data_IF_972457115587
#
_entry.id   IF_972457115587
#
_cell.length_a   1.000
_cell.length_b   1.000
_cell.length_c   1.000
_cell.angle_alpha   90.00
_cell.angle_beta   90.00
_cell.angle_gamma   90.00
#
_symmetry.space_group_name_H-M   'P 1'
#
loop_
_entity.id
_entity.type
_entity.pdbx_description
1 polymer ?
#
# COMPACT_ATOMS: atom_id res chain seq x y z
N UNK A 1 -17.84 32.00 -26.47
CA UNK A 1 -16.85 30.67 -26.55
C UNK A 1 -17.30 29.77 -25.52
N UNK A 2 -17.60 28.70 -25.60
CA UNK A 2 -18.07 27.42 -24.65
C UNK A 2 -16.50 26.69 -24.43
N UNK A 3 -15.66 26.92 -23.31
CA UNK A 3 -14.38 26.70 -22.99
C UNK A 3 -15.06 24.77 -22.95
N UNK A 4 -14.31 24.27 -24.05
CA UNK A 4 -14.43 22.41 -23.95
C UNK A 4 -13.36 22.56 -22.62
N UNK A 5 -13.97 21.62 -21.99
CA UNK A 5 -13.61 21.08 -20.47
C UNK A 5 -12.67 19.77 -20.62
N UNK A 6 -10.77 20.24 -21.16
CA UNK A 6 -10.13 19.16 -21.26
C UNK A 6 -9.34 18.98 -19.96
N UNK A 7 -9.39 17.28 -19.04
CA UNK A 7 -8.74 17.08 -18.44
C UNK A 7 -6.89 16.90 -19.06
N UNK A 8 -6.23 17.51 -18.12
CA UNK A 8 -5.20 16.67 -18.42
C UNK A 8 -4.68 15.28 -17.70
N UNK A 9 -3.39 14.76 -18.56
CA UNK A 9 -2.96 13.42 -18.04
C UNK A 9 -2.85 13.32 -16.79
N UNK A 10 -2.41 14.25 -16.40
CA UNK A 10 -2.29 14.34 -14.67
C UNK A 10 -3.11 14.43 -13.75
N UNK A 11 -4.52 14.99 -14.22
CA UNK A 11 -5.49 15.43 -13.43
C UNK A 11 -6.54 13.84 -14.00
N UNK A 12 -6.45 13.51 -15.09
CA UNK A 12 -6.92 12.27 -15.05
C UNK A 12 -6.44 10.96 -14.68
N UNK A 13 -5.06 10.98 -14.15
CA UNK A 13 -4.65 9.68 -13.04
C UNK A 13 -4.78 10.21 -11.84
N UNK A 14 -5.22 11.59 -11.41
CA UNK A 14 -5.43 11.79 -9.92
C UNK A 14 -7.09 11.04 -10.09
N UNK A 15 -7.87 11.41 -10.66
CA UNK A 15 -8.92 11.22 -10.55
C UNK A 15 -9.43 9.89 -10.68
N UNK A 16 -8.58 8.82 -11.55
CA UNK A 16 -8.61 7.64 -11.58
C UNK A 16 -8.25 6.62 -10.39
N UNK A 17 -6.98 7.48 -9.43
CA UNK A 17 -6.80 7.01 -8.13
C UNK A 17 -7.49 7.20 -7.46
N UNK A 18 -7.92 8.39 -7.22
CA UNK A 18 -8.98 8.89 -6.17
C UNK A 18 -10.10 8.12 -6.21
N UNK A 19 -10.83 7.54 -7.68
CA UNK A 19 -11.80 6.60 -7.55
C UNK A 19 -11.94 5.35 -6.90
N UNK A 20 -10.24 4.70 -7.41
CA UNK A 20 -9.51 3.43 -6.84
C UNK A 20 -9.52 3.73 -4.91
N UNK A 21 -9.23 4.67 -4.58
CA UNK A 21 -9.22 4.66 -3.04
C UNK A 21 -10.40 4.61 -2.64
N UNK A 22 -11.21 5.26 -3.43
CA UNK A 22 -13.05 4.94 -2.50
C UNK A 22 -13.64 3.77 -2.76
N UNK A 23 -13.52 3.29 -4.12
CA UNK A 23 -13.46 2.01 -4.18
C UNK A 23 -13.44 0.89 -2.88
N UNK A 24 -12.23 1.24 -2.86
CA UNK A 24 -11.28 0.10 -1.29
C UNK A 24 -12.16 0.67 -0.28
N UNK A 25 -12.26 1.86 0.00
CA UNK A 25 -12.71 2.32 1.38
C UNK A 25 -14.34 1.78 1.51
N UNK A 26 -15.02 1.85 0.20
CA UNK A 26 -16.66 1.54 0.24
C UNK A 26 -16.61 0.21 0.07
N UNK A 27 -15.41 -0.96 0.32
CA UNK A 27 -15.92 -2.21 -0.47
C UNK A 27 -15.30 -3.16 0.72
N UNK A 28 -14.37 -3.35 1.57
CA UNK A 28 -13.38 -3.43 2.23
C UNK A 28 -13.52 -2.43 3.75
N UNK A 29 -13.57 -3.53 4.75
CA UNK A 29 -13.78 -3.45 6.52
C UNK A 29 -12.62 -2.81 6.95
N UNK A 30 -11.50 -3.08 6.69
CA UNK A 30 -9.94 -2.86 6.99
C UNK A 30 -8.79 -2.71 6.41
N UNK A 31 -8.99 -1.45 5.13
CA UNK A 31 -8.04 -1.13 4.46
C UNK A 31 -6.68 -0.89 5.36
N UNK A 32 -5.81 -0.56 4.67
CA UNK A 32 -4.33 0.15 5.44
C UNK A 32 -3.55 0.67 3.99
N UNK A 33 -2.69 1.41 4.17
CA UNK A 33 -1.86 2.05 3.16
C UNK A 33 -0.36 1.51 3.50
N UNK A 34 0.50 1.33 3.06
CA UNK A 34 1.82 1.08 2.99
C UNK A 34 2.48 2.32 2.58
N UNK A 35 2.91 2.78 3.78
CA UNK A 35 3.46 4.21 4.02
C UNK A 35 4.79 4.39 4.40
N UNK A 36 6.45 4.31 3.25
CA UNK A 36 7.76 3.83 3.45
C UNK A 36 8.10 5.39 3.42
N UNK A 37 8.03 6.63 3.33
CA UNK A 37 8.46 8.10 3.46
C UNK A 37 8.75 7.80 1.91
N UNK A 38 9.18 7.11 1.09
CA UNK A 38 9.78 7.08 -0.50
C UNK A 38 8.36 7.70 -0.93
N UNK A 39 9.09 8.30 -2.58
CA UNK A 39 8.38 9.06 -3.22
C UNK A 39 6.99 8.60 -3.71
N UNK A 40 7.06 7.55 -3.81
CA UNK A 40 5.85 6.92 -4.20
C UNK A 40 4.49 7.07 -3.29
N UNK A 41 5.01 6.11 -2.07
CA UNK A 41 4.43 6.43 -0.96
C UNK A 41 3.63 7.42 -0.43
N UNK A 42 4.44 8.55 -0.96
CA UNK A 42 3.69 10.14 -0.65
C UNK A 42 2.96 10.72 -1.01
N UNK A 43 3.30 10.46 -2.37
CA UNK A 43 2.16 10.63 -3.69
C UNK A 43 0.76 10.06 -3.24
N UNK A 44 0.85 8.38 -2.96
CA UNK A 44 -0.32 7.64 -2.29
C UNK A 44 -1.10 8.70 -1.51
N UNK A 45 -0.27 8.55 -0.48
CA UNK A 45 -0.86 9.40 0.61
C UNK A 45 -1.37 10.91 0.82
N UNK A 46 -0.74 11.58 -0.37
CA UNK A 46 -1.93 12.96 -0.67
C UNK A 46 -2.49 12.28 -1.67
N UNK A 47 -2.88 11.14 -2.44
CA UNK A 47 -3.79 10.75 -3.16
C UNK A 47 -5.39 10.16 -2.25
N UNK A 48 -4.53 9.79 -1.45
CA UNK A 48 -5.44 9.58 -0.71
C UNK A 48 -6.36 10.82 0.75
N UNK A 49 -5.82 11.67 1.03
CA UNK A 49 -5.79 13.20 1.38
C UNK A 49 -7.06 13.47 0.76
N UNK A 50 -6.64 13.79 -0.69
CA UNK A 50 -7.82 14.23 -1.85
C UNK A 50 -9.21 13.24 -2.07
N UNK A 51 -8.67 11.85 -1.53
CA UNK A 51 -9.95 10.84 -1.84
C UNK A 51 -10.71 11.53 -0.90
N UNK A 52 -10.62 11.53 0.56
CA UNK A 52 -11.52 11.53 1.39
C UNK A 52 -11.65 12.94 1.72
N UNK A 53 -11.02 13.96 1.39
CA UNK A 53 -11.05 15.48 1.79
C UNK A 53 -13.04 15.88 2.01
N UNK A 54 -13.08 16.61 2.92
CA UNK A 54 -12.49 17.39 3.89
C UNK A 54 -12.41 16.13 5.31
N UNK A 55 -13.24 15.11 5.23
CA UNK A 55 -12.94 13.94 6.15
C UNK A 55 -11.16 13.50 6.04
N UNK A 56 -10.94 12.91 7.52
CA UNK A 56 -9.88 12.57 8.32
C UNK A 56 -9.98 10.96 7.06
N UNK A 57 -8.82 10.26 7.07
CA UNK A 57 -8.50 9.10 6.47
C UNK A 57 -9.12 7.64 6.92
N UNK A 58 -10.08 7.29 6.39
CA UNK A 58 -10.61 6.18 7.25
C UNK A 58 -9.89 5.06 7.56
N UNK A 59 -8.87 4.63 7.22
CA UNK A 59 -7.81 3.82 7.49
C UNK A 59 -6.36 4.23 7.62
N UNK A 60 -5.89 3.14 9.11
CA UNK A 60 -4.87 3.58 9.23
C UNK A 60 -3.21 3.77 8.10
N UNK A 61 -2.28 3.75 8.47
CA UNK A 61 -1.41 3.51 7.53
C UNK A 61 -0.24 2.39 7.91
N UNK A 62 0.86 1.97 7.55
CA UNK A 62 1.49 0.76 7.76
C UNK A 62 3.15 1.01 7.19
N UNK A 63 3.76 0.88 7.98
CA UNK A 63 4.99 1.30 7.59
C UNK A 63 5.95 -0.76 8.26
N UNK A 64 6.64 -1.31 7.17
CA UNK A 64 7.67 -2.05 7.58
C UNK A 64 8.99 -1.48 7.88
N UNK A 65 9.71 -1.65 9.21
CA UNK A 65 11.02 -1.04 9.26
C UNK A 65 11.59 -2.15 9.23
N UNK A 66 12.70 -1.88 8.27
CA UNK A 66 13.76 -3.12 8.48
C UNK A 66 14.84 -2.77 9.22
N UNK A 67 15.04 -1.40 10.24
CA UNK A 67 15.96 -1.30 10.70
C UNK A 67 17.27 -0.49 10.25
N UNK A 68 17.14 -0.64 9.04
CA UNK A 68 18.17 0.14 8.13
C UNK A 68 17.70 1.52 6.89
N UNK A 69 16.68 2.07 7.67
CA UNK A 69 15.88 3.23 7.18
C UNK A 69 16.70 4.21 7.65
N UNK A 70 16.73 5.19 6.90
CA UNK A 70 17.50 6.55 6.55
C UNK A 70 16.72 7.01 7.85
N UNK A 71 17.26 7.81 9.00
CA UNK A 71 16.69 8.66 9.47
C UNK A 71 15.59 10.03 9.31
N UNK A 72 16.30 10.66 8.12
CA UNK A 72 15.85 11.55 7.74
C UNK A 72 13.95 10.75 7.03
N UNK A 73 13.85 10.09 6.12
CA UNK A 73 13.04 9.11 6.01
C UNK A 73 12.11 9.10 7.28
N UNK A 74 12.53 8.69 8.17
CA UNK A 74 11.54 8.09 9.08
C UNK A 74 11.14 9.72 9.97
N UNK A 75 11.97 10.56 10.34
CA UNK A 75 11.46 12.08 10.55
C UNK A 75 10.90 12.71 9.81
N UNK A 76 10.51 12.03 8.48
CA UNK A 76 9.85 12.73 7.45
C UNK A 76 8.13 11.84 7.35
N UNK A 77 8.52 10.87 7.30
CA UNK A 77 7.30 10.11 7.77
C UNK A 77 6.24 10.38 8.57
N UNK A 78 7.17 10.73 10.23
CA UNK A 78 6.77 10.83 11.41
C UNK A 78 5.82 12.17 11.41
N UNK A 79 6.42 12.85 11.20
CA UNK A 79 6.06 14.63 10.89
C UNK A 79 4.44 14.39 9.87
N UNK A 80 4.69 13.69 8.76
CA UNK A 80 3.58 14.11 7.67
C UNK A 80 2.39 13.05 8.69
N UNK A 81 2.96 11.56 9.06
CA UNK A 81 1.62 10.96 9.76
C UNK A 81 0.78 11.96 10.72
N UNK A 82 1.97 12.70 11.50
CA UNK A 82 1.38 13.80 12.92
C UNK A 82 0.22 14.69 12.37
N UNK A 83 0.65 15.30 11.24
CA UNK A 83 0.47 16.76 10.65
C UNK A 83 -1.19 15.88 10.26
N UNK A 84 -1.37 15.30 9.56
CA UNK A 84 -2.90 13.83 9.43
C UNK A 84 -3.23 13.89 10.31
N UNK A 85 -3.02 13.79 11.45
CA UNK A 85 -3.74 12.81 12.41
C UNK A 85 -4.16 11.48 12.47
N UNK A 86 -3.33 10.67 11.57
CA UNK A 86 -3.47 9.49 10.96
C UNK A 86 -2.86 8.37 12.04
N UNK A 87 -3.30 7.04 12.23
CA UNK A 87 -2.74 5.86 12.93
C UNK A 87 -1.71 5.19 12.26
N UNK A 88 -0.54 5.27 12.45
CA UNK A 88 0.63 4.33 11.98
C UNK A 88 1.11 2.97 12.83
N UNK A 89 0.73 2.33 11.96
CA UNK A 89 0.78 0.86 12.07
C UNK A 89 2.87 0.13 11.97
N UNK A 90 3.52 0.29 12.51
CA UNK A 90 4.52 -0.26 12.10
C UNK A 90 5.22 -1.16 12.87
N UNK A 91 5.69 -2.38 11.38
CA UNK A 91 6.30 -4.05 12.08
C UNK A 91 7.63 -4.37 11.84
N UNK A 92 7.86 -4.14 12.52
CA UNK A 92 9.57 -4.27 13.15
C UNK A 92 10.11 -5.75 12.42
N UNK A 93 10.77 -5.77 11.46
CA UNK A 93 11.58 -6.89 10.93
C UNK A 93 12.81 -7.52 11.87
N UNK A 94 13.17 -6.25 12.41
CA UNK A 94 13.86 -7.23 13.66
C UNK A 94 13.28 -7.92 14.38
N UNK A 95 12.06 -7.50 15.36
CA UNK A 95 10.94 -8.19 15.88
C UNK A 95 11.11 -9.88 15.35
N UNK A 96 10.58 -9.73 13.52
CA UNK A 96 10.72 -11.05 13.46
C UNK A 96 11.94 -11.43 13.66
N UNK A 97 13.05 -11.07 13.43
CA UNK A 97 14.37 -11.79 13.91
C UNK A 97 14.53 -12.49 14.82
N UNK A 98 14.42 -11.26 16.09
CA UNK A 98 14.64 -11.96 17.35
C UNK A 98 13.65 -13.01 18.01
N UNK A 99 12.18 -13.13 16.90
CA UNK A 99 11.39 -14.24 17.65
C UNK A 99 11.63 -15.50 16.56
N UNK A 100 12.52 -15.67 15.98
CA UNK A 100 13.03 -16.76 15.31
C UNK A 100 11.79 -17.32 13.75
N UNK A 101 11.29 -15.64 13.11
CA UNK A 101 10.18 -16.24 12.29
C UNK A 101 10.74 -16.27 10.78
N UNK A 102 12.16 -15.40 11.05
CA UNK A 102 12.97 -14.83 9.99
C UNK A 102 14.40 -15.21 10.36
N UNK A 103 15.17 -15.25 9.41
CA UNK A 103 16.97 -15.47 9.94
C UNK A 103 17.52 -14.81 8.69
N UNK A 104 18.15 -13.31 9.23
CA UNK A 104 19.61 -12.73 9.03
C UNK A 104 20.65 -13.68 8.37
N UNK A 105 20.60 -13.31 6.66
CA UNK A 105 21.86 -13.52 6.13
C UNK A 105 23.34 -12.78 6.91
N UNK A 106 24.24 -13.38 7.49
CA UNK A 106 25.33 -12.77 8.29
C UNK A 106 26.32 -12.48 7.44
N UNK A 107 26.00 -11.89 6.05
CA UNK A 107 26.86 -11.59 5.52
C UNK A 107 26.92 -10.02 5.42
N UNK A 108 27.87 -8.66 4.96
CA UNK A 108 28.02 -8.08 5.37
C UNK A 108 27.38 -6.73 3.86
N UNK A 109 26.50 -7.02 3.36
CA UNK A 109 25.50 -6.68 2.67
C UNK A 109 24.10 -7.72 2.43
N UNK A 110 24.04 -8.09 3.67
CA UNK A 110 22.54 -8.73 3.94
C UNK A 110 22.00 -7.73 4.03
N UNK A 111 20.85 -8.06 2.91
CA UNK A 111 19.78 -6.93 2.62
C UNK A 111 18.42 -7.87 3.32
N UNK A 112 17.56 -6.89 4.32
CA UNK A 112 16.78 -7.30 4.95
C UNK A 112 14.66 -6.80 4.19
N UNK A 113 15.42 -6.81 2.84
CA UNK A 113 14.53 -6.94 1.66
C UNK A 113 13.58 -7.59 1.73
N UNK A 114 14.27 -9.34 1.25
CA UNK A 114 13.44 -10.57 1.44
C UNK A 114 12.69 -10.53 2.52
N UNK A 115 13.43 -10.07 3.78
CA UNK A 115 12.55 -10.42 4.99
C UNK A 115 11.58 -9.51 5.49
N UNK A 116 11.24 -8.99 4.74
CA UNK A 116 9.67 -7.83 5.07
C UNK A 116 8.89 -8.91 4.76
N UNK A 117 8.74 -9.31 3.70
CA UNK A 117 7.29 -10.01 3.33
C UNK A 117 6.58 -10.66 4.61
N UNK A 118 7.78 -11.22 5.35
CA UNK A 118 7.14 -12.60 6.14
C UNK A 118 6.51 -11.26 7.73
N UNK A 119 7.29 -10.47 7.52
CA UNK A 119 7.19 -9.56 8.21
C UNK A 119 5.34 -8.37 8.22
N UNK A 120 5.47 -8.18 6.74
CA UNK A 120 4.28 -7.64 6.36
C UNK A 120 3.16 -8.23 6.45
N UNK A 121 3.47 -9.69 6.14
CA UNK A 121 2.12 -10.88 6.25
C UNK A 121 1.66 -11.07 7.33
N UNK A 122 2.71 -11.10 8.60
CA UNK A 122 2.79 -10.95 9.78
C UNK A 122 1.68 -10.16 10.43
N UNK A 123 2.29 -8.96 10.01
CA UNK A 123 1.31 -7.61 10.36
C UNK A 123 0.03 -7.14 9.90
N UNK A 124 -0.42 -8.05 8.29
CA UNK A 124 -1.55 -7.98 8.01
C UNK A 124 -2.73 -8.79 8.61
N UNK A 125 -2.07 -9.95 9.05
CA UNK A 125 -2.93 -10.49 10.14
C UNK A 125 -3.23 -10.42 11.09
N UNK A 126 -1.90 -10.09 11.83
CA UNK A 126 -1.98 -9.46 13.41
C UNK A 126 -3.24 -8.45 13.16
N UNK A 127 -3.02 -7.49 12.54
CA UNK A 127 -4.36 -6.48 11.99
C UNK A 127 -5.51 -6.62 11.75
N UNK A 128 -5.49 -8.03 11.47
CA UNK A 128 -6.84 -8.18 10.21
C UNK A 128 -7.08 -7.34 9.22
N UNK A 129 -6.11 -6.77 8.38
CA UNK A 129 -6.22 -6.08 7.53
C UNK A 129 -6.88 -6.72 6.15
N UNK A 130 -7.66 -6.33 5.75
CA UNK A 130 -8.79 -6.92 4.57
C UNK A 130 -8.29 -6.60 2.84
N UNK A 131 -7.45 -5.58 2.90
CA UNK A 131 -6.90 -4.79 1.41
C UNK A 131 -6.15 -3.90 2.08
N UNK A 132 -4.77 -3.79 1.00
CA UNK A 132 -3.20 -3.06 1.12
C UNK A 132 -2.76 -2.20 0.33
N UNK A 133 -3.12 -1.08 0.16
CA UNK A 133 -2.44 -0.05 -1.05
C UNK A 133 -1.35 -0.28 -1.13
N UNK A 134 -0.80 -0.19 -2.51
CA UNK A 134 0.63 -0.38 -2.44
C UNK A 134 1.20 0.44 -3.38
N UNK A 135 2.04 1.50 -3.40
CA UNK A 135 2.65 2.13 -4.06
C UNK A 135 3.57 1.75 -5.49
N UNK A 136 3.53 0.74 -6.10
CA UNK A 136 4.25 0.25 -6.94
C UNK A 136 3.30 0.13 -8.26
N UNK A 137 4.20 0.61 -9.19
CA UNK A 137 3.88 1.42 -10.59
C UNK A 137 4.40 0.20 -11.53
N UNK A 138 3.58 0.13 -12.75
CA UNK A 138 3.79 -1.08 -13.90
C UNK A 138 4.97 -0.69 -14.41
N UNK A 139 5.38 0.30 -14.90
CA UNK A 139 6.24 1.03 -15.24
C UNK A 139 7.95 0.81 -14.33
N UNK A 140 7.88 -0.15 -13.17
CA UNK A 140 9.45 0.05 -12.58
C UNK A 140 9.62 -1.19 -13.04
N UNK A 141 9.23 -2.43 -13.26
CA UNK A 141 9.92 -3.64 -13.73
C UNK A 141 9.05 -4.39 -15.14
N UNK A 142 9.91 -4.97 -15.64
CA UNK A 142 9.09 -5.46 -16.40
C UNK A 142 8.26 -6.93 -16.65
N UNK A 143 8.38 -7.43 -14.89
CA UNK A 143 7.61 -8.43 -14.85
C UNK A 143 6.18 -8.16 -14.10
N UNK A 144 5.61 -6.51 -14.37
CA UNK A 144 4.38 -6.24 -13.72
C UNK A 144 4.22 -5.22 -14.95
N UNK A 145 4.59 -5.23 -15.98
CA UNK A 145 3.72 -4.35 -17.49
C UNK A 145 2.33 -5.73 -17.12
N UNK A 146 2.17 -6.64 -17.27
CA UNK A 146 0.24 -7.50 -16.49
C UNK A 146 -0.30 -7.48 -15.73
N UNK A 147 0.38 -6.51 -14.63
CA UNK A 147 0.04 -6.12 -13.44
C UNK A 147 -1.48 -5.48 -13.20
N UNK A 148 -2.23 -5.84 -12.45
CA UNK A 148 -3.52 -5.45 -12.35
C UNK A 148 -3.94 -4.54 -11.09
N UNK A 149 -4.75 -3.58 -10.86
CA UNK A 149 -4.99 -2.99 -10.00
C UNK A 149 -5.25 -3.64 -8.77
N UNK A 150 -6.15 -4.47 -9.16
CA UNK A 150 -6.17 -5.15 -7.94
C UNK A 150 -5.66 -6.58 -7.78
N UNK A 151 -4.74 -7.19 -7.02
CA UNK A 151 -4.21 -8.60 -6.35
C UNK A 151 -4.43 -9.52 -5.60
N UNK A 152 -5.37 -10.47 -6.09
CA UNK A 152 -6.25 -10.81 -5.01
C UNK A 152 -5.44 -11.94 -4.38
N UNK A 153 -5.16 -11.91 -2.82
CA UNK A 153 -4.17 -13.57 -2.17
C UNK A 153 -5.60 -14.07 -1.78
N UNK A 154 -5.01 -15.25 -1.50
CA UNK A 154 -6.01 -16.50 -0.22
C UNK A 154 -5.80 -16.57 0.63
N UNK A 155 -5.95 -17.05 1.65
CA UNK A 155 -6.05 -16.94 3.26
C UNK A 155 -4.32 -17.21 3.93
N UNK A 156 -3.41 -17.77 2.18
CA UNK A 156 -2.25 -17.81 3.21
C UNK A 156 -1.31 -16.60 2.65
N UNK A 157 -1.75 -15.85 2.07
CA UNK A 157 -1.06 -14.75 1.51
C UNK A 157 -0.53 -14.97 -0.02
N UNK A 158 -1.12 -16.30 -0.52
CA UNK A 158 -0.46 -16.61 -1.87
C UNK A 158 -1.18 -15.76 -2.82
N UNK A 159 -1.01 -15.68 -4.54
CA UNK A 159 -1.34 -15.59 -5.60
C UNK A 159 -1.62 -16.21 -6.64
N UNK A 160 -2.78 -16.52 -6.85
CA UNK A 160 -3.65 -17.52 -7.49
C UNK A 160 -4.24 -17.02 -9.14
N UNK A 161 -3.37 -17.06 -10.30
CA UNK A 161 -4.02 -16.59 -11.60
C UNK A 161 -5.34 -16.33 -11.98
N UNK A 162 -6.24 -17.75 -11.78
CA UNK A 162 -7.34 -18.21 -11.63
C UNK A 162 -8.36 -17.45 -10.77
N UNK A 163 -8.44 -16.78 -9.56
CA UNK A 163 -8.52 -15.72 -8.73
C UNK A 163 -8.49 -14.72 -9.16
N UNK A 164 -7.65 -13.74 -10.38
CA UNK A 164 -7.80 -12.61 -10.50
C UNK A 164 -8.45 -12.28 -11.48
N UNK A 165 -9.27 -11.32 -11.07
CA UNK A 165 -10.15 -10.56 -12.24
C UNK A 165 -10.12 -9.82 -13.61
N UNK A 166 -10.89 -9.68 -14.28
CA UNK A 166 -11.11 -8.67 -15.56
C UNK A 166 -11.19 -7.55 -14.52
N UNK A 167 -10.68 -6.16 -14.99
CA UNK A 167 -10.77 -5.18 -14.81
C UNK A 167 -11.14 -4.54 -16.22
N UNK A 168 -12.58 -4.04 -15.99
CA UNK A 168 -13.03 -4.01 -17.12
C UNK A 168 -13.64 -2.29 -17.29
N UNK A 169 -13.27 -1.13 -18.04
CA UNK A 169 -13.30 0.33 -17.58
C UNK A 169 -12.40 0.66 -16.29
N UNK A 170 -13.40 1.27 -15.47
CA UNK A 170 -13.10 1.62 -14.15
C UNK A 170 -14.01 0.86 -13.15
N UNK A 171 -14.21 -0.37 -13.48
CA UNK A 171 -15.76 -1.26 -12.64
C UNK A 171 -14.44 -2.58 -12.03
N UNK A 172 -14.43 -2.27 -10.91
CA UNK A 172 -13.48 -3.32 -9.93
C UNK A 172 -14.34 -3.90 -9.23
N UNK A 173 -13.84 -5.36 -9.38
CA UNK A 173 -14.50 -6.18 -8.35
C UNK A 173 -14.01 -6.73 -6.73
N UNK A 174 -14.28 -5.88 -5.92
CA UNK A 174 -13.63 -5.61 -5.13
C UNK A 174 -14.24 -7.12 -4.14
N UNK A 175 -15.28 -7.66 -3.93
CA UNK A 175 -15.90 -8.82 -3.36
C UNK A 175 -14.93 -9.87 -3.04
N UNK A 176 -14.46 -9.79 -1.53
CA UNK A 176 -13.38 -10.63 -1.11
C UNK A 176 -14.40 -11.76 0.03
N UNK A 177 -13.51 -13.02 -0.05
CA UNK A 177 -14.06 -13.71 1.66
C UNK A 177 -13.00 -13.04 2.52
N UNK A 178 -13.15 -12.82 3.55
CA UNK A 178 -12.89 -12.98 4.61
C UNK A 178 -11.63 -13.84 5.12
N UNK A 179 -10.22 -13.56 5.16
CA UNK A 179 -8.69 -14.41 5.24
C UNK A 179 -8.14 -13.80 6.13
#
# INVERSE_FOLDING_TARGET
MTATYQLSHLRALESEAVYIFREVAATFERPVLLFSGGKDSVVMLRLAEKAFWPAPLPFPVMHIDTGHNFAEVLEFRDRRVAELGVRMVVASVQESIDSGRVAEDGGPNASRNRLQTVTLLDAIATNEFDAVFGGARRDEEKARAKERVFSFRDDFGQWDPKNQRPELWNLYNGRHRKG
#
